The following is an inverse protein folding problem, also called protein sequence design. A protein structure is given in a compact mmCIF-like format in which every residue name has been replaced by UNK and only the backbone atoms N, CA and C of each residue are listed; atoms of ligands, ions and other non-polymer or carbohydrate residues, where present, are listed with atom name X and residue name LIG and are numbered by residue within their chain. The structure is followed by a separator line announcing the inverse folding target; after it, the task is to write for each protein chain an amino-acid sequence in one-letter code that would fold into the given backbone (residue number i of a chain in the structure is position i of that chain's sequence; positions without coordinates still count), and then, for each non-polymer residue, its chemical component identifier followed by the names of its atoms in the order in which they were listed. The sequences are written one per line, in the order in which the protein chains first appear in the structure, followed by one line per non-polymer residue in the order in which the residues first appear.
data_IF_596501232439
#
_entry.id   IF_596501232439
#
_cell.length_a   1.000
_cell.length_b   1.000
_cell.length_c   1.000
_cell.angle_alpha   90.00
_cell.angle_beta   90.00
_cell.angle_gamma   90.00
#
_symmetry.space_group_name_H-M   'P 1'
#
loop_
_entity.id
_entity.type
_entity.pdbx_description
1 polymer ?
#
# COMPACT_ATOMS: atom_id res chain seq x y z
N UNK A 1 35.91 -12.19 4.33
CA UNK A 1 35.29 -10.61 4.74
C UNK A 1 34.98 -10.41 3.37
N UNK A 2 36.22 -9.60 2.66
CA UNK A 2 36.13 -8.15 1.34
C UNK A 2 34.72 -9.26 -0.12
N UNK A 3 35.32 -10.99 -0.21
CA UNK A 3 34.44 -11.16 -1.36
C UNK A 3 32.70 -11.50 -0.80
N UNK A 4 32.41 -11.42 0.77
CA UNK A 4 31.19 -11.41 1.03
C UNK A 4 30.22 -10.09 0.78
N UNK A 5 31.32 -9.20 1.11
CA UNK A 5 30.46 -7.93 1.32
C UNK A 5 30.47 -7.56 -0.50
N UNK A 6 31.86 -7.95 -1.38
CA UNK A 6 31.27 -8.20 -2.70
C UNK A 6 29.85 -8.12 -3.35
N UNK A 7 29.46 -9.45 -2.83
CA UNK A 7 29.17 -10.55 -3.26
C UNK A 7 27.47 -9.61 -2.94
N UNK A 8 27.52 -9.33 -1.49
CA UNK A 8 26.01 -8.87 -0.81
C UNK A 8 25.87 -7.29 -1.79
N UNK A 9 26.94 -6.79 -1.85
CA UNK A 9 26.70 -5.73 -2.57
C UNK A 9 26.66 -5.86 -4.00
N UNK A 10 26.58 -6.85 -5.06
CA UNK A 10 26.23 -6.80 -6.46
C UNK A 10 24.95 -7.88 -5.92
N UNK A 11 24.68 -8.47 -5.21
CA UNK A 11 22.95 -9.26 -5.06
C UNK A 11 22.30 -7.92 -4.59
N UNK A 12 22.36 -6.65 -3.82
CA UNK A 12 22.28 -5.29 -3.32
C UNK A 12 21.45 -4.79 -4.85
N UNK A 13 22.68 -4.64 -5.55
CA UNK A 13 22.67 -3.91 -6.86
C UNK A 13 21.73 -4.53 -7.76
N UNK A 14 21.63 -5.62 -8.28
CA UNK A 14 20.76 -6.60 -9.12
C UNK A 14 19.64 -6.52 -8.70
N UNK A 15 18.93 -6.68 -7.33
CA UNK A 15 17.80 -5.87 -6.33
C UNK A 15 17.29 -4.83 -6.89
N UNK A 16 18.06 -3.90 -6.62
CA UNK A 16 18.13 -2.31 -6.61
C UNK A 16 17.78 -2.17 -8.14
N UNK A 17 18.06 -3.00 -8.98
CA UNK A 17 17.53 -2.58 -10.87
C UNK A 17 16.42 -3.69 -10.70
N UNK A 18 15.20 -4.47 -10.10
CA UNK A 18 14.64 -5.03 -10.32
C UNK A 18 13.30 -4.06 -10.21
N UNK A 19 12.78 -3.98 -11.17
CA UNK A 19 11.25 -2.85 -11.34
C UNK A 19 10.42 -3.82 -10.77
N UNK A 20 10.43 -4.43 -10.18
CA UNK A 20 9.25 -5.21 -9.44
C UNK A 20 9.53 -4.73 -7.95
N UNK A 21 10.50 -5.73 -7.74
CA UNK A 21 11.30 -4.96 -5.68
C UNK A 21 10.71 -3.45 -5.47
N UNK A 22 11.33 -2.76 -6.78
CA UNK A 22 11.54 -1.32 -6.46
C UNK A 22 9.68 -0.54 -6.46
N UNK A 23 8.84 -1.49 -7.36
CA UNK A 23 7.54 -1.12 -6.32
C UNK A 23 7.21 -1.70 -5.09
N UNK A 24 7.33 -2.69 -5.18
CA UNK A 24 7.24 -3.19 -3.79
C UNK A 24 7.22 -2.57 -2.45
N UNK A 25 8.93 -2.17 -2.51
CA UNK A 25 9.52 -1.13 -1.57
C UNK A 25 9.22 0.14 -1.06
N UNK A 26 8.81 0.49 -2.97
CA UNK A 26 7.95 1.86 -2.64
C UNK A 26 6.86 1.81 -2.28
N UNK A 27 5.63 0.77 -2.51
CA UNK A 27 4.64 0.37 -2.04
C UNK A 27 4.28 0.60 -0.25
N UNK A 28 5.86 -0.26 -0.20
CA UNK A 28 6.00 -0.44 1.75
C UNK A 28 5.90 1.01 2.19
N UNK A 29 7.08 2.12 1.55
CA UNK A 29 7.18 3.20 1.94
C UNK A 29 6.45 3.51 2.06
N UNK A 30 5.53 4.16 0.95
CA UNK A 30 4.35 4.58 1.45
C UNK A 30 3.01 4.64 2.27
N UNK A 31 2.83 3.03 2.60
CA UNK A 31 1.96 2.89 3.94
C UNK A 31 2.95 2.96 4.90
N UNK A 32 3.96 3.03 5.08
CA UNK A 32 4.81 3.43 6.71
C UNK A 32 4.81 4.94 6.35
N UNK A 33 5.09 5.83 5.33
CA UNK A 33 4.86 6.86 5.32
C UNK A 33 3.80 7.92 5.81
N UNK A 34 2.65 7.58 5.53
CA UNK A 34 1.06 7.93 5.97
C UNK A 34 1.25 7.87 7.68
N UNK A 35 1.53 6.61 8.34
CA UNK A 35 1.56 6.47 9.15
C UNK A 35 2.47 7.52 10.30
N UNK A 36 3.71 7.61 9.74
CA UNK A 36 4.99 8.20 10.34
C UNK A 36 4.88 9.61 10.04
N UNK A 37 4.00 10.25 8.64
CA UNK A 37 3.69 11.78 8.90
C UNK A 37 2.30 11.61 10.14
N UNK A 38 1.51 11.24 10.40
CA UNK A 38 0.29 11.83 11.27
C UNK A 38 1.39 11.47 12.62
N UNK A 39 1.87 10.26 13.24
CA UNK A 39 2.68 10.29 14.36
C UNK A 39 3.41 10.94 14.78
N UNK A 40 4.41 11.49 13.85
CA UNK A 40 5.25 12.95 13.99
C UNK A 40 4.08 13.83 14.29
N UNK A 41 3.45 14.09 13.75
CA UNK A 41 2.32 15.41 13.95
C UNK A 41 1.46 15.38 14.75
N UNK A 42 1.27 14.25 15.71
CA UNK A 42 0.59 13.96 17.10
C UNK A 42 2.40 14.28 17.85
N UNK A 43 3.04 13.70 17.85
CA UNK A 43 4.28 14.11 18.71
C UNK A 43 4.50 15.39 18.77
N UNK A 44 4.31 16.37 17.72
CA UNK A 44 4.49 17.77 17.74
C UNK A 44 3.60 18.71 18.45
N UNK A 45 2.17 18.34 18.23
CA UNK A 45 1.37 18.73 18.32
C UNK A 45 1.40 18.56 19.95
N UNK A 46 1.52 17.23 20.53
CA UNK A 46 1.64 17.43 22.17
C UNK A 46 3.18 17.90 22.79
N UNK A 47 3.93 17.81 22.26
CA UNK A 47 5.44 18.72 22.72
C UNK A 47 4.43 19.81 22.52
N UNK A 48 3.77 20.44 21.84
CA UNK A 48 3.51 21.72 22.41
C UNK A 48 2.32 22.47 23.57
N UNK A 49 1.44 21.09 23.51
CA UNK A 49 0.77 20.82 24.61
C UNK A 49 1.32 20.93 26.10
N UNK A 50 2.42 19.88 26.16
CA UNK A 50 3.47 19.73 27.16
C UNK A 50 4.26 20.63 27.76
N UNK A 51 4.89 21.71 26.47
CA UNK A 51 4.64 22.97 26.81
C UNK A 51 4.08 24.42 27.48
N UNK A 52 3.18 24.16 27.21
CA UNK A 52 2.13 25.04 27.71
C UNK A 52 2.00 24.48 29.31
N UNK A 53 1.46 23.12 29.58
CA UNK A 53 1.74 22.81 30.77
C UNK A 53 2.25 23.03 31.44
N UNK A 54 3.95 22.73 31.12
CA UNK A 54 5.19 23.16 32.09
C UNK A 54 5.71 24.60 32.18
N UNK A 55 4.77 25.39 31.29
CA UNK A 55 4.64 27.51 31.54
C UNK A 55 3.45 27.49 32.47
N UNK A 56 2.57 26.49 32.51
CA UNK A 56 1.33 26.96 33.69
C UNK A 56 2.22 26.26 34.89
N UNK A 57 2.70 25.26 34.86
CA UNK A 57 3.00 24.88 36.51
C UNK A 57 4.15 25.72 36.92
N UNK A 58 5.05 26.41 36.08
CA UNK A 58 6.00 27.28 36.49
C UNK A 58 5.95 28.63 37.04
N UNK A 59 4.24 29.24 36.49
CA UNK A 59 3.74 30.29 36.73
C UNK A 59 2.87 30.07 37.98
N UNK A 60 2.99 28.84 38.15
CA UNK A 60 1.72 28.38 39.68
C UNK A 60 2.97 27.86 40.84
N UNK A 61 3.80 28.39 40.92
CA UNK A 61 4.18 28.79 42.24
C UNK A 61 5.89 27.03 42.34
N UNK A 62 5.64 26.57 40.84
CA UNK A 62 6.54 25.22 40.40
C UNK A 62 8.10 25.72 41.15
N UNK A 63 8.73 25.53 41.63
CA UNK A 63 10.24 26.08 41.47
C UNK A 63 10.88 25.77 40.50
N UNK A 64 10.95 27.23 39.95
CA UNK A 64 11.77 27.51 38.93
C UNK A 64 13.49 27.19 38.56
N UNK A 65 13.75 25.86 38.95
CA UNK A 65 14.93 25.31 38.62
C UNK A 65 15.26 24.65 37.40
N UNK A 66 16.17 25.72 36.37
CA UNK A 66 16.35 24.67 35.20
C UNK A 66 16.35 23.26 35.32
N UNK A 67 16.89 22.69 36.44
CA UNK A 67 16.65 21.16 36.56
C UNK A 67 15.39 20.47 36.71
N UNK A 68 14.16 21.09 37.46
CA UNK A 68 13.34 20.59 37.02
C UNK A 68 12.48 20.50 35.28
N UNK A 69 13.13 21.52 34.60
CA UNK A 69 12.56 21.22 32.94
C UNK A 69 12.79 20.34 32.68
N UNK A 70 14.40 20.05 32.71
CA UNK A 70 14.88 18.77 31.76
C UNK A 70 14.19 17.66 32.95
N UNK A 71 14.09 17.15 33.88
CA UNK A 71 13.59 16.14 34.79
C UNK A 71 11.78 15.85 34.43
N UNK A 72 11.33 17.50 33.93
CA UNK A 72 9.97 17.22 33.53
C UNK A 72 9.99 16.35 32.21
N UNK A 73 10.83 17.05 31.42
CA UNK A 73 10.60 16.27 30.23
C UNK A 73 11.08 14.78 29.83
N UNK A 74 12.56 14.77 30.76
CA UNK A 74 12.88 12.97 30.88
C UNK A 74 11.48 12.03 31.88
N UNK A 75 11.04 12.83 32.32
CA UNK A 75 9.58 11.81 33.06
C UNK A 75 8.50 11.66 32.44
N UNK A 76 8.54 12.26 31.07
CA UNK A 76 7.21 12.75 30.32
C UNK A 76 7.34 12.17 28.94
N UNK A 77 8.46 11.74 28.78
CA UNK A 77 9.44 10.90 27.48
C UNK A 77 9.97 9.72 27.88
N UNK A 78 9.71 9.41 28.85
CA UNK A 78 10.91 7.91 29.50
C UNK A 78 9.55 7.03 28.85
N UNK A 79 8.53 7.21 29.26
CA UNK A 79 7.60 6.06 28.48
C UNK A 79 7.85 5.70 26.90
N UNK A 80 8.31 7.26 26.11
CA UNK A 80 8.35 6.82 24.48
C UNK A 80 9.49 6.02 24.67
N UNK A 81 10.92 6.39 25.12
CA UNK A 81 12.06 5.65 25.17
C UNK A 81 11.72 4.29 25.25
N UNK A 82 10.85 3.45 26.08
CA UNK A 82 10.74 2.27 26.34
C UNK A 82 9.77 2.06 25.11
N UNK A 83 9.27 2.55 24.39
CA UNK A 83 8.16 2.02 23.56
C UNK A 83 8.88 2.43 22.23
N UNK A 84 10.07 2.89 21.73
CA UNK A 84 10.94 3.10 20.93
C UNK A 84 11.23 1.77 20.02
N UNK A 85 11.36 0.39 21.06
CA UNK A 85 11.61 -0.62 20.41
C UNK A 85 10.34 -1.23 19.44
N UNK A 86 9.13 -1.24 20.48
CA UNK A 86 7.01 -1.45 19.78
C UNK A 86 7.42 -0.53 18.47
N UNK A 87 7.45 0.90 18.24
CA UNK A 87 7.15 1.78 16.95
C UNK A 87 8.08 1.05 15.94
N UNK A 88 9.40 0.91 16.40
CA UNK A 88 10.36 -0.19 15.14
C UNK A 88 9.81 -1.28 14.48
N UNK A 89 9.41 -2.26 15.56
CA UNK A 89 8.46 -3.03 15.14
C UNK A 89 7.07 -2.68 14.30
N UNK A 90 6.90 -1.72 14.92
CA UNK A 90 5.38 -1.54 14.18
C UNK A 90 5.40 -0.62 12.75
N UNK A 91 6.38 -0.33 12.73
CA UNK A 91 7.24 0.87 11.10
C UNK A 91 7.09 -0.49 10.57
N UNK A 92 8.18 -2.14 11.03
CA UNK A 92 8.57 -2.70 10.00
C UNK A 92 7.37 -3.59 9.48
N UNK A 93 6.63 -3.91 10.74
CA UNK A 93 5.15 -4.11 9.85
C UNK A 93 4.18 -3.80 9.26
N UNK A 94 4.38 -2.30 9.40
CA UNK A 94 3.34 -1.33 8.40
C UNK A 94 4.07 -1.85 6.94
N UNK A 95 5.64 -1.56 6.74
CA UNK A 95 6.28 -1.55 5.72
C UNK A 95 6.33 -3.08 4.95
N UNK A 96 6.21 -4.36 5.81
CA UNK A 96 6.16 -5.27 5.66
C UNK A 96 4.72 -5.94 4.38
N UNK A 97 4.27 -5.11 5.08
CA UNK A 97 2.53 -5.37 4.49
C UNK A 97 2.39 -4.50 3.57
N UNK A 98 2.36 -3.09 3.50
CA UNK A 98 2.40 -2.65 1.83
C UNK A 98 3.20 -3.29 0.93
N UNK A 99 4.91 -3.78 1.22
CA UNK A 99 5.38 -4.75 0.27
C UNK A 99 4.65 -5.98 0.09
N UNK A 100 3.94 -6.27 0.72
CA UNK A 100 3.15 -7.65 0.63
C UNK A 100 1.76 -7.43 -0.22
N UNK A 101 0.93 -6.29 0.11
CA UNK A 101 0.10 -6.06 -0.86
C UNK A 101 0.67 -5.54 -2.14
N UNK A 102 1.59 -5.18 -2.32
CA UNK A 102 1.50 -4.55 -3.55
C UNK A 102 2.24 -6.21 -4.47
N UNK A 103 2.70 -6.97 -3.87
CA UNK A 103 2.88 -8.39 -4.55
C UNK A 103 1.79 -8.83 -4.83
N UNK A 104 0.74 -9.18 -4.15
CA UNK A 104 -0.53 -9.32 -4.42
C UNK A 104 -0.90 -8.72 -6.32
N UNK A 105 -0.94 -7.49 -5.90
CA UNK A 105 -1.56 -6.85 -7.00
C UNK A 105 -1.11 -7.19 -8.13
N UNK A 106 0.50 -6.90 -8.14
CA UNK A 106 0.81 -7.67 -9.39
C UNK A 106 0.73 -9.17 -10.30
N UNK A 107 -0.05 -9.97 -8.97
CA UNK A 107 0.21 -11.36 -9.41
C UNK A 107 -0.74 -11.73 -10.74
N UNK A 108 -1.97 -10.66 -11.36
CA UNK A 108 -2.86 -11.28 -12.51
C UNK A 108 -1.52 -11.04 -13.39
N UNK A 109 -1.07 -10.12 -13.72
CA UNK A 109 -0.26 -10.12 -14.99
C UNK A 109 1.13 -11.05 -14.64
N UNK A 110 1.34 -11.51 -13.45
CA UNK A 110 2.50 -12.45 -13.58
C UNK A 110 2.38 -14.33 -14.50
N UNK A 111 1.18 -14.05 -13.89
CA UNK A 111 0.32 -15.52 -14.22
C UNK A 111 -0.39 -15.63 -15.80
N UNK A 112 -0.89 -14.37 -16.05
CA UNK A 112 -0.67 -14.25 -17.62
C UNK A 112 0.36 -13.95 -18.33
N UNK A 113 1.30 -13.54 -17.94
CA UNK A 113 2.79 -13.42 -18.65
C UNK A 113 3.48 -14.59 -18.24
N UNK A 114 3.03 -15.64 -17.45
CA UNK A 114 4.33 -16.67 -17.13
C UNK A 114 3.16 -18.09 -18.28
N UNK A 115 2.27 -18.32 -18.35
CA UNK A 115 1.39 -18.60 -19.13
C UNK A 115 1.70 -18.36 -20.72
N UNK A 116 1.79 -17.33 -20.79
CA UNK A 116 2.27 -16.60 -22.53
C UNK A 116 3.56 -17.30 -22.67
N UNK A 117 4.45 -17.56 -21.81
CA UNK A 117 5.81 -17.88 -21.62
C UNK A 117 6.11 -19.25 -22.23
N UNK A 118 4.97 -20.08 -21.52
CA UNK A 118 5.18 -21.35 -20.52
C UNK A 118 4.77 -22.15 -22.37
N UNK A 119 3.46 -21.76 -23.15
CA UNK A 119 3.05 -21.73 -24.41
C UNK A 119 4.21 -21.69 -25.34
N UNK A 120 4.91 -20.56 -25.23
CA UNK A 120 6.00 -20.63 -26.52
C UNK A 120 6.84 -21.53 -26.51
N UNK A 121 7.32 -22.29 -25.40
CA UNK A 121 8.38 -23.05 -25.07
C UNK A 121 7.69 -24.43 -24.92
N UNK A 122 6.62 -24.78 -25.47
CA UNK A 122 5.89 -26.16 -25.91
C UNK A 122 5.46 -26.88 -24.34
N UNK A 123 5.73 -25.90 -22.87
CA UNK A 123 5.38 -26.60 -21.61
C UNK A 123 3.75 -26.79 -21.88
N UNK A 124 3.38 -28.03 -21.61
CA UNK A 124 2.10 -28.61 -21.35
C UNK A 124 1.92 -27.85 -19.49
N UNK A 125 1.54 -26.87 -19.68
CA UNK A 125 0.72 -25.68 -18.47
C UNK A 125 -1.09 -25.75 -19.54
N UNK A 126 -1.61 -25.79 -18.05
CA UNK A 126 -3.07 -25.32 -18.35
C UNK A 126 -2.99 -23.57 -17.67
N UNK A 127 -3.82 -23.22 -18.54
CA UNK A 127 -4.00 -21.86 -18.05
C UNK A 127 -4.99 -21.89 -16.45
N UNK A 128 -4.37 -21.94 -15.27
CA UNK A 128 -5.39 -21.93 -14.15
C UNK A 128 -5.11 -20.32 -13.50
N UNK A 129 -6.49 -19.80 -13.95
CA UNK A 129 -6.65 -18.25 -13.81
C UNK A 129 -6.74 -18.70 -11.80
N UNK A 130 -5.80 -17.71 -11.28
CA UNK A 130 -5.88 -17.69 -9.37
C UNK A 130 -6.95 -16.69 -8.86
N UNK A 131 -8.16 -17.66 -8.99
CA UNK A 131 -9.31 -16.80 -8.36
C UNK A 131 -9.12 -15.92 -7.71
N UNK A 132 -8.23 -15.92 -6.50
CA UNK A 132 -7.87 -15.16 -5.42
C UNK A 132 -7.54 -13.56 -5.77
N UNK A 133 -7.21 -13.82 -6.95
CA UNK A 133 -7.21 -12.54 -7.40
C UNK A 133 -8.05 -11.80 -8.41
N UNK A 134 -8.65 -10.96 -7.85
CA UNK A 134 -10.14 -10.13 -7.65
C UNK A 134 -10.20 -9.86 -9.42
N UNK A 135 -9.55 -9.41 -9.88
CA UNK A 135 -9.18 -8.92 -11.51
C UNK A 135 -11.08 -9.41 -12.39
N UNK A 136 -12.10 -9.85 -12.03
CA UNK A 136 -12.58 -11.00 -12.62
C UNK A 136 -12.60 -10.24 -13.91
N UNK A 137 -12.67 -9.47 -14.17
CA UNK A 137 -12.67 -8.72 -15.80
C UNK A 137 -11.66 -9.27 -16.92
N UNK A 138 -10.45 -9.41 -16.24
CA UNK A 138 -9.35 -9.45 -16.80
C UNK A 138 -8.95 -11.05 -16.73
N UNK A 139 -9.16 -11.55 -15.59
CA UNK A 139 -8.94 -12.95 -15.60
C UNK A 139 -9.61 -13.86 -16.20
N UNK A 140 -11.38 -12.97 -16.27
CA UNK A 140 -12.09 -14.42 -17.27
C UNK A 140 -12.21 -13.83 -19.04
N UNK A 141 -11.43 -12.62 -19.00
CA UNK A 141 -11.06 -12.70 -20.53
C UNK A 141 -9.99 -12.91 -20.69
N UNK A 142 -9.19 -13.52 -20.19
CA UNK A 142 -7.63 -14.14 -20.29
C UNK A 142 -8.29 -15.70 -20.76
N UNK A 143 -8.91 -16.24 -19.72
CA UNK A 143 -9.55 -17.28 -20.13
C UNK A 143 -10.03 -17.38 -21.33
N UNK A 144 -11.23 -16.30 -22.08
CA UNK A 144 -11.80 -16.58 -23.06
C UNK A 144 -10.56 -16.57 -24.00
N UNK A 145 -9.87 -15.87 -24.21
CA UNK A 145 -9.07 -15.32 -25.35
C UNK A 145 -7.89 -16.40 -25.35
N UNK A 146 -7.58 -16.80 -24.36
CA UNK A 146 -6.28 -17.98 -24.44
C UNK A 146 -7.32 -19.38 -25.28
N UNK A 147 -8.66 -19.94 -24.85
CA UNK A 147 -9.38 -20.99 -25.65
C UNK A 147 -9.67 -20.49 -26.78
N UNK A 148 -9.89 -19.03 -27.29
CA UNK A 148 -10.35 -18.72 -28.85
C UNK A 148 -8.42 -18.99 -29.62
N UNK A 149 -7.54 -18.39 -28.52
CA UNK A 149 -6.18 -19.12 -29.60
C UNK A 149 -5.87 -20.43 -29.69
N UNK A 150 -6.16 -21.61 -28.78
CA UNK A 150 -6.25 -22.42 -28.71
C UNK A 150 -7.02 -23.55 -29.75
N UNK A 151 -8.41 -22.92 -30.07
CA UNK A 151 -8.82 -23.43 -30.97
C UNK A 151 -8.29 -22.76 -32.74
N UNK A 152 -8.15 -21.90 -32.61
CA UNK A 152 -7.04 -21.56 -33.56
C UNK A 152 -6.20 -22.07 -34.18
N UNK A 153 -5.39 -22.62 -33.63
CA UNK A 153 -4.01 -23.63 -33.25
C UNK A 153 -4.67 -25.31 -33.85
N UNK A 154 -5.63 -25.44 -33.55
CA UNK A 154 -6.43 -27.21 -33.61
C UNK A 154 -6.97 -26.71 -35.03
N UNK A 155 -7.42 -25.87 -35.08
CA UNK A 155 -8.15 -25.29 -36.91
C UNK A 155 -6.89 -25.36 -38.07
N UNK A 156 -6.00 -24.44 -37.68
CA UNK A 156 -4.77 -24.27 -38.50
C UNK A 156 -4.74 -23.13 -38.97
N UNK A 157 -5.81 -22.13 -38.70
CA UNK A 157 -6.36 -20.83 -39.15
C UNK A 157 -6.84 -19.93 -37.96
N UNK A 158 -6.71 -18.70 -38.04
CA UNK A 158 -7.01 -17.24 -37.00
C UNK A 158 -8.42 -17.60 -37.69
N UNK A 159 -9.39 -17.81 -37.84
CA UNK A 159 -11.14 -17.39 -37.62
C UNK A 159 -11.11 -15.70 -37.08
N UNK A 160 -11.69 -14.92 -37.79
CA UNK A 160 -12.01 -13.45 -37.11
C UNK A 160 -12.92 -13.90 -36.33
N UNK A 161 -12.89 -13.46 -34.97
CA UNK A 161 -13.52 -13.89 -33.90
C UNK A 161 -14.84 -12.40 -34.03
N UNK A 162 -14.87 -11.46 -34.57
CA UNK A 162 -15.57 -10.61 -34.88
C UNK A 162 -17.17 -10.39 -34.30
N UNK A 163 -18.05 -11.44 -34.61
CA UNK A 163 -19.38 -11.85 -33.96
C UNK A 163 -18.93 -12.70 -32.87
N UNK A 164 -18.35 -13.29 -32.35
CA UNK A 164 -17.89 -14.01 -31.65
C UNK A 164 -17.43 -13.89 -30.20
N UNK A 165 -17.05 -12.55 -30.09
CA UNK A 165 -16.72 -11.97 -28.77
C UNK A 165 -18.06 -11.56 -28.04
N UNK A 166 -18.24 -11.99 -26.98
CA UNK A 166 -19.38 -11.58 -25.69
C UNK A 166 -19.80 -10.72 -25.59
N UNK A 167 -21.29 -10.04 -25.83
CA UNK A 167 -21.36 -8.46 -26.07
C UNK A 167 -20.83 -8.09 -24.47
N UNK A 168 -20.60 -8.60 -23.23
CA UNK A 168 -20.17 -8.71 -21.76
C UNK A 168 -19.30 -7.79 -22.16
N UNK A 169 -18.03 -8.65 -23.38
CA UNK A 169 -16.70 -7.87 -23.53
C UNK A 169 -16.75 -6.50 -24.50
N UNK A 170 -17.20 -6.69 -25.19
CA UNK A 170 -17.20 -5.67 -26.41
C UNK A 170 -17.68 -4.35 -25.92
N UNK A 171 -18.66 -3.95 -25.04
CA UNK A 171 -19.00 -2.62 -24.26
C UNK A 171 -17.94 -1.97 -23.51
N UNK A 172 -16.88 -2.42 -23.08
CA UNK A 172 -15.74 -2.26 -22.19
C UNK A 172 -15.04 -1.22 -23.08
N UNK A 173 -15.17 -0.18 -22.84
CA UNK A 173 -13.87 0.67 -23.54
C UNK A 173 -12.95 1.87 -22.68
N UNK A 174 -13.50 1.58 -21.42
CA UNK A 174 -12.48 2.52 -20.29
C UNK A 174 -12.26 1.61 -19.27
N UNK A 175 -11.73 1.83 -18.60
CA UNK A 175 -11.48 0.86 -17.05
C UNK A 175 -12.71 0.28 -16.48
N UNK A 176 -12.86 -0.50 -16.34
CA UNK A 176 -14.05 -0.69 -15.79
C UNK A 176 -14.31 -0.70 -14.06
N UNK A 177 -14.90 -0.26 -13.39
CA UNK A 177 -14.89 -0.11 -11.93
C UNK A 177 -15.03 -1.91 -10.99
N UNK A 178 -14.01 -2.33 -10.79
CA UNK A 178 -14.55 -3.36 -10.61
C UNK A 178 -14.59 -3.77 -8.82
N UNK A 179 -15.89 -3.27 -8.11
CA UNK A 179 -16.12 -3.44 -7.07
C UNK A 179 -16.04 -4.48 -5.95
N UNK A 180 -15.82 -5.61 -6.65
CA UNK A 180 -14.80 -6.91 -5.49
C UNK A 180 -13.50 -6.58 -5.20
N UNK A 181 -12.79 -6.20 -6.09
CA UNK A 181 -11.27 -6.26 -5.78
C UNK A 181 -10.87 -4.87 -5.28
N UNK A 182 -12.03 -3.63 -5.40
CA UNK A 182 -11.90 -2.56 -4.62
C UNK A 182 -12.34 -2.59 -2.99
N UNK A 183 -13.04 -3.23 -3.29
CA UNK A 183 -13.46 -3.96 -1.45
C UNK A 183 -12.93 -4.29 -0.95
N UNK A 184 -12.14 -5.57 -1.75
CA UNK A 184 -10.75 -6.16 -0.96
C UNK A 184 -10.38 -6.17 -0.34
N UNK A 185 -9.07 -5.08 -1.54
CA UNK A 185 -8.11 -4.33 -1.00
C UNK A 185 -8.54 -2.84 0.24
N UNK A 186 -9.65 -2.44 -0.52
CA UNK A 186 -10.09 -1.23 1.02
C UNK A 186 -10.00 -1.34 2.11
N UNK A 187 -10.87 -2.73 2.37
CA UNK A 187 -11.29 -3.55 3.52
C UNK A 187 -9.53 -3.48 4.51
N UNK A 188 -8.69 -4.37 3.83
CA UNK A 188 -7.59 -4.64 3.85
C UNK A 188 -6.72 -3.57 4.64
N UNK A 189 -7.20 -2.33 3.66
CA UNK A 189 -6.15 -1.12 3.50
C UNK A 189 -6.95 -0.21 5.00
N UNK A 190 -7.94 -0.50 5.17
CA UNK A 190 -8.88 0.33 6.13
C UNK A 190 -8.64 -0.21 7.64
N UNK A 191 -8.57 -1.69 7.74
CA UNK A 191 -8.76 -2.56 8.92
C UNK A 191 -7.18 -1.87 9.41
N UNK A 192 -6.09 -1.73 8.48
CA UNK A 192 -4.40 -1.34 8.37
C UNK A 192 -4.66 0.24 9.35
N UNK A 193 -5.33 0.66 8.79
CA UNK A 193 -5.46 2.34 9.21
C UNK A 193 -5.96 2.48 10.13
N UNK A 194 -6.93 1.29 10.90
CA UNK A 194 -7.66 1.58 12.23
C UNK A 194 -6.60 0.94 12.96
N UNK A 195 -5.60 -0.13 12.92
CA UNK A 195 -4.98 -0.60 14.19
C UNK A 195 -3.60 0.41 13.68
N UNK A 196 -3.60 1.47 13.34
CA UNK A 196 -2.23 2.13 13.86
C UNK A 196 -3.09 3.45 13.90
N UNK A 197 -4.03 4.03 13.65
CA UNK A 197 -5.03 5.40 14.78
C UNK A 197 -5.00 4.67 15.74
N UNK A 198 -5.26 3.40 15.87
CA UNK A 198 -4.99 2.64 17.50
C UNK A 198 -3.74 3.03 17.96
N UNK A 199 -2.47 2.63 17.21
CA UNK A 199 -1.41 3.22 18.11
C UNK A 199 -1.02 4.32 18.31
N UNK A 200 -1.90 5.43 17.39
CA UNK A 200 -1.64 7.26 17.52
C UNK A 200 -2.13 7.04 18.71
N UNK A 201 -3.25 6.26 18.68
CA UNK A 201 -4.06 7.28 20.11
C UNK A 201 -3.72 5.98 21.25
N UNK A 202 -3.05 5.08 21.35
CA UNK A 202 -2.72 4.42 22.88
C UNK A 202 -1.38 5.17 22.67
N UNK A 203 -0.73 5.83 22.52
CA UNK A 203 1.10 6.35 22.76
C UNK A 203 0.17 7.97 23.22
N UNK A 204 -0.65 8.49 22.84
CA UNK A 204 -1.05 9.42 23.03
C UNK A 204 -1.91 9.57 24.53
N UNK A 205 -3.00 8.39 25.02
CA UNK A 205 -3.04 8.16 26.23
C UNK A 205 -2.22 7.64 27.22
N UNK A 206 -0.95 7.30 26.93
CA UNK A 206 -0.15 6.66 27.94
C UNK A 206 1.11 8.09 28.30
N UNK A 207 1.34 9.21 27.29
CA UNK A 207 2.08 10.39 27.46
C UNK A 207 1.11 11.80 28.44
N UNK A 208 -0.41 11.33 28.06
CA UNK A 208 -1.14 12.23 28.77
C UNK A 208 -1.36 11.39 29.94
N UNK A 209 -1.31 10.02 30.62
CA UNK A 209 -1.49 10.01 31.88
C UNK A 209 -0.45 9.77 32.59
N UNK A 210 1.02 10.08 32.34
CA UNK A 210 2.69 10.49 32.78
C UNK A 210 1.79 12.56 33.15
N UNK A 211 1.77 13.04 32.22
CA UNK A 211 1.42 14.12 32.66
C UNK A 211 0.38 14.38 33.68
N UNK A 212 -0.65 13.48 33.83
CA UNK A 212 -1.87 13.46 35.04
C UNK A 212 -1.02 12.94 36.35
N UNK A 213 0.07 11.63 36.13
CA UNK A 213 0.17 11.54 37.14
C UNK A 213 1.31 12.53 37.98
N UNK A 214 2.02 13.03 36.98
CA UNK A 214 3.20 14.35 37.59
C UNK A 214 2.00 15.51 38.68
N UNK A 215 0.69 15.54 37.74
CA UNK A 215 -0.09 17.07 38.08
C UNK A 215 -0.36 16.60 40.03
N UNK A 216 -0.85 15.04 39.63
CA UNK A 216 -1.66 14.63 40.75
C UNK A 216 -0.38 14.66 41.79
N UNK A 217 0.78 14.19 41.83
CA UNK A 217 1.95 14.33 42.84
C UNK A 217 2.17 15.37 43.42
N UNK A 218 2.10 16.78 42.44
CA UNK A 218 2.22 17.92 43.11
C UNK A 218 1.14 18.65 43.00
N UNK A 219 0.60 19.08 42.53
CA UNK A 219 -0.94 19.97 42.10
C UNK A 219 -2.29 19.49 43.04
N UNK A 220 -2.17 18.16 43.62
CA UNK A 220 -3.78 17.62 44.00
C UNK A 220 -4.68 18.52 44.58
N UNK A 221 -4.01 19.85 45.61
CA UNK A 221 -4.75 20.57 46.47
C UNK A 221 -4.76 21.83 45.66
N UNK A 222 -4.85 21.83 44.37
CA UNK A 222 -5.19 23.05 43.48
C UNK A 222 -5.95 23.20 42.48
N UNK A 223 -7.15 23.46 43.29
CA UNK A 223 -8.90 23.75 41.83
C UNK A 223 -8.47 24.06 41.15
N UNK A 224 -7.29 25.13 40.73
CA UNK A 224 -7.26 26.03 39.36
C UNK A 224 -6.00 25.10 37.83
N UNK A 225 -5.17 24.45 39.29
CA UNK A 225 -4.35 23.49 38.12
C UNK A 225 -5.13 22.04 37.71
N UNK A 226 -5.77 21.69 38.15
CA UNK A 226 -6.65 20.47 37.92
C UNK A 226 -7.86 20.37 36.90
N UNK A 227 -8.53 21.90 36.82
CA UNK A 227 -9.08 22.66 35.71
C UNK A 227 -8.31 22.85 34.49
N UNK A 228 -7.43 23.72 34.89
CA UNK A 228 -6.41 23.76 33.75
C UNK A 228 -6.25 22.59 32.92
N UNK A 229 -5.83 21.38 33.20
CA UNK A 229 -5.30 19.94 32.80
C UNK A 229 -6.37 19.67 32.43
N UNK A 230 -7.41 19.35 32.83
CA UNK A 230 -9.03 18.76 32.70
C UNK A 230 -9.08 19.25 31.10
N UNK A 231 -9.18 20.45 31.05
CA UNK A 231 -9.22 21.33 29.67
C UNK A 231 -8.27 20.94 28.60
N UNK A 232 -7.59 21.68 29.05
CA UNK A 232 -5.74 21.19 28.58
C UNK A 232 -5.93 19.84 27.66
N UNK A 233 -6.35 18.73 28.12
CA UNK A 233 -6.87 17.23 27.55
C UNK A 233 -8.04 16.92 27.11
N UNK A 234 -9.33 18.10 27.09
CA UNK A 234 -10.30 18.07 26.36
C UNK A 234 -9.69 18.52 24.74
N UNK A 235 -8.71 19.22 24.79
CA UNK A 235 -8.19 20.43 23.70
C UNK A 235 -7.67 19.03 22.92
N UNK A 236 -6.30 18.35 23.86
CA UNK A 236 -5.51 17.12 23.40
C UNK A 236 -6.32 16.17 22.82
N UNK A 237 -7.65 15.88 23.37
CA UNK A 237 -7.88 14.51 22.63
C UNK A 237 -9.10 14.88 21.47
N UNK A 238 -9.24 16.49 20.91
CA UNK A 238 -10.16 16.87 19.95
C UNK A 238 -8.73 16.65 19.22
N UNK A 239 -7.50 17.36 19.37
CA UNK A 239 -6.94 17.44 18.54
C UNK A 239 -6.21 16.32 17.66
N UNK A 240 -6.27 14.95 18.53
CA UNK A 240 -5.74 13.12 18.13
C UNK A 240 -6.98 12.68 17.39
N UNK A 241 -7.87 13.41 17.67
CA UNK A 241 -8.63 12.67 16.72
C UNK A 241 -9.13 13.30 15.61
N UNK A 242 -8.58 14.52 15.55
CA UNK A 242 -8.67 15.26 13.67
C UNK A 242 -7.25 14.54 13.14
N UNK A 243 -6.32 14.28 13.75
CA UNK A 243 -5.24 13.59 13.25
C UNK A 243 -5.16 12.21 12.79
N UNK A 244 -6.59 11.37 13.88
CA UNK A 244 -6.92 10.08 13.52
C UNK A 244 -7.78 10.29 12.10
N UNK A 245 -8.77 11.16 11.75
CA UNK A 245 -9.66 11.35 11.14
C UNK A 245 -8.90 11.62 9.60
N UNK A 246 -8.25 12.20 9.81
CA UNK A 246 -6.78 13.07 8.69
C UNK A 246 -5.90 11.58 8.44
N UNK A 247 -5.57 10.33 9.13
CA UNK A 247 -4.86 9.78 9.38
C UNK A 247 -5.85 8.36 8.23
N UNK A 248 -7.01 8.50 8.38
CA UNK A 248 -7.80 7.30 7.82
C UNK A 248 -8.12 7.66 6.42
N UNK A 249 -8.39 8.94 5.84
CA UNK A 249 -8.43 9.90 4.52
C UNK A 249 -7.22 9.89 4.24
N UNK A 250 -6.29 9.30 4.58
CA UNK A 250 -4.63 9.44 3.94
C UNK A 250 -4.49 8.01 3.32
N UNK A 251 -5.09 7.03 4.32
CA UNK A 251 -5.18 5.33 3.82
C UNK A 251 -6.05 5.33 3.21
N UNK A 252 -7.55 6.53 3.07
CA UNK A 252 -8.50 6.05 2.11
C UNK A 252 -7.85 6.58 0.56
N UNK A 253 -7.42 7.59 0.48
CA UNK A 253 -6.60 7.93 -0.57
C UNK A 253 -5.04 6.96 -1.06
N UNK A 254 -4.60 6.45 -0.19
CA UNK A 254 -3.88 5.25 -0.97
C UNK A 254 -4.35 3.93 -1.20
N UNK A 255 -5.44 3.59 -1.03
CA UNK A 255 -6.17 2.75 -1.25
C UNK A 255 -6.78 2.86 -2.56
N UNK A 256 -7.57 4.25 -2.80
CA UNK A 256 -7.47 4.45 -4.65
C UNK A 256 -6.40 4.86 -5.39
N UNK A 257 -5.78 5.09 -4.93
CA UNK A 257 -3.89 5.07 -5.42
C UNK A 257 -3.57 4.19 -6.03
N UNK A 258 -4.02 2.85 -5.29
CA UNK A 258 -3.23 1.27 -5.46
C UNK A 258 -3.79 0.96 -6.47
N UNK A 259 -5.90 0.84 -6.23
CA UNK A 259 -6.86 0.65 -7.22
C UNK A 259 -6.33 0.98 -8.72
N UNK A 260 -6.09 2.26 -8.71
CA UNK A 260 -5.79 3.09 -10.18
C UNK A 260 -4.34 2.27 -10.60
N UNK A 261 -3.34 2.07 -9.68
CA UNK A 261 -2.09 0.89 -10.06
C UNK A 261 -2.28 -0.16 -11.25
N UNK A 262 -3.15 -1.00 -11.09
CA UNK A 262 -3.96 -2.28 -10.98
C UNK A 262 -4.99 -2.11 -12.32
N UNK A 263 -6.12 -1.14 -11.68
CA UNK A 263 -7.13 -1.38 -12.65
C UNK A 263 -6.67 -0.62 -14.22
N UNK A 264 -5.94 0.03 -14.54
CA UNK A 264 -5.43 0.89 -15.63
C UNK A 264 -4.61 -0.15 -16.34
N UNK A 265 -3.64 -0.87 -15.64
CA UNK A 265 -2.87 -1.47 -16.80
C UNK A 265 -3.54 -3.29 -16.95
N UNK A 266 -4.76 -3.89 -16.22
CA UNK A 266 -5.45 -4.41 -16.25
C UNK A 266 -6.34 -4.36 -17.85
N UNK A 267 -6.99 -3.01 -17.87
CA UNK A 267 -7.93 -2.42 -18.97
C UNK A 267 -7.07 -2.71 -20.16
N UNK A 268 -5.65 -2.20 -19.93
CA UNK A 268 -4.79 -1.91 -21.07
C UNK A 268 -4.51 -3.33 -21.79
N UNK A 269 -4.03 -3.93 -20.85
CA UNK A 269 -4.28 -5.91 -21.51
C UNK A 269 -5.20 -6.02 -21.71
N UNK A 270 -6.50 -6.32 -21.38
CA UNK A 270 -7.66 -6.70 -21.77
C UNK A 270 -8.23 -6.15 -22.70
N UNK A 271 -7.59 -4.67 -23.25
CA UNK A 271 -7.88 -3.83 -24.55
C UNK A 271 -7.76 -4.86 -25.58
N UNK A 272 -5.94 -4.73 -25.31
CA UNK A 272 -5.15 -5.09 -26.16
C UNK A 272 -4.70 -6.89 -26.77
N UNK A 273 -5.46 -7.79 -25.98
CA UNK A 273 -6.04 -8.80 -26.34
C UNK A 273 -7.34 -8.64 -27.22
N UNK A 274 -8.35 -8.10 -26.43
CA UNK A 274 -9.56 -7.76 -27.45
C UNK A 274 -9.71 -7.17 -29.05
N UNK A 275 -8.36 -6.37 -28.88
CA UNK A 275 -8.28 -5.62 -30.49
C UNK A 275 -7.65 -6.97 -30.94
N UNK A 276 -7.16 -7.78 -30.68
CA UNK A 276 -6.07 -8.67 -31.31
C UNK A 276 -7.52 -9.56 -31.96
N UNK A 277 -7.77 -10.40 -30.92
CA UNK A 277 -9.06 -11.36 -31.73
C UNK A 277 -10.27 -10.49 -32.53
N UNK A 278 -10.02 -9.03 -32.71
CA UNK A 278 -10.81 -8.24 -34.15
C UNK A 278 -9.99 -8.65 -35.50
N UNK A 279 -8.88 -8.98 -34.86
CA UNK A 279 -7.54 -8.77 -36.29
C UNK A 279 -6.88 -8.37 -36.38
N UNK A 280 -6.86 -7.07 -35.23
CA UNK A 280 -5.82 -6.11 -35.32
C UNK A 280 -4.59 -6.65 -34.95
N UNK A 281 -3.74 -7.60 -35.05
CA UNK A 281 -2.50 -8.54 -34.78
C UNK A 281 -1.33 -7.55 -34.68
N UNK A 282 -1.83 -6.52 -35.27
CA UNK A 282 -0.78 -5.44 -34.56
C UNK A 282 -0.25 -4.62 -33.33
N UNK A 283 -1.35 -4.64 -32.71
CA UNK A 283 -1.68 -4.31 -31.56
C UNK A 283 -0.70 -5.10 -30.25
N UNK A 284 -0.28 -4.11 -29.64
CA UNK A 284 0.87 -4.12 -28.45
C UNK A 284 0.56 -3.93 -27.18
N UNK A 285 0.71 -4.62 -26.19
CA UNK A 285 0.42 -4.03 -25.09
C UNK A 285 2.03 -2.98 -24.62
N UNK A 286 1.56 -1.51 -24.53
CA UNK A 286 2.65 -0.64 -24.33
C UNK A 286 2.00 0.51 -22.88
N UNK A 287 2.61 0.54 -21.70
CA UNK A 287 2.10 1.05 -20.27
C UNK A 287 3.88 1.72 -20.10
N UNK A 288 2.84 3.34 -19.96
CA UNK A 288 3.60 4.06 -19.64
C UNK A 288 3.53 4.55 -18.47
N UNK A 289 4.71 4.48 -17.21
CA UNK A 289 4.35 4.66 -15.69
C UNK A 289 4.13 3.40 -14.96
N UNK A 290 3.98 2.38 -15.62
CA UNK A 290 3.95 1.05 -15.14
C UNK A 290 5.19 -0.17 -15.34
N UNK A 291 6.60 0.33 -15.31
CA UNK A 291 7.40 -0.02 -15.12
C UNK A 291 7.66 -1.68 -14.52
N UNK A 292 6.95 -1.79 -13.19
CA UNK A 292 6.65 -3.05 -13.00
C UNK A 292 6.34 -4.47 -13.81
N UNK A 293 5.23 -3.57 -14.22
CA UNK A 293 4.61 -4.73 -15.64
C UNK A 293 5.22 -4.99 -16.49
N UNK A 294 6.91 -3.88 -17.01
CA UNK A 294 7.01 -4.21 -17.96
C UNK A 294 7.40 -5.65 -18.62
N UNK A 295 7.86 -6.10 -17.48
CA UNK A 295 8.33 -7.70 -18.10
C UNK A 295 7.04 -8.58 -18.58
N UNK A 296 6.50 -8.95 -17.87
CA UNK A 296 5.34 -9.49 -18.13
C UNK A 296 3.97 -9.06 -19.13
N UNK A 297 4.20 -7.98 -19.50
CA UNK A 297 3.81 -7.61 -20.31
C UNK A 297 4.59 -7.51 -21.67
N UNK A 298 5.90 -7.79 -21.72
CA UNK A 298 6.63 -8.01 -22.87
C UNK A 298 6.76 -9.74 -23.77
N UNK A 299 6.44 -10.48 -22.34
CA UNK A 299 6.28 -11.79 -21.93
C UNK A 299 4.96 -12.19 -22.60
N UNK A 300 3.67 -11.41 -22.57
CA UNK A 300 2.25 -11.30 -23.39
C UNK A 300 2.58 -11.13 -24.94
N UNK A 301 3.69 -9.66 -25.47
CA UNK A 301 3.46 -9.19 -26.63
C UNK A 301 4.39 -10.32 -27.35
N UNK A 302 5.39 -10.79 -27.03
CA UNK A 302 5.96 -12.16 -27.23
C UNK A 302 5.14 -13.22 -27.98
N UNK A 303 4.42 -13.79 -26.92
CA UNK A 303 2.89 -14.16 -27.32
C UNK A 303 2.91 -14.10 -28.43
N UNK A 304 2.19 -12.89 -28.51
CA UNK A 304 1.20 -12.29 -29.79
C UNK A 304 1.84 -12.40 -30.78
N UNK A 305 2.94 -11.88 -30.95
CA UNK A 305 3.91 -12.10 -32.13
C UNK A 305 4.60 -13.54 -32.60
N UNK A 306 4.06 -14.14 -31.57
CA UNK A 306 4.08 -16.17 -32.05
C UNK A 306 3.01 -16.21 -32.52
N UNK A 307 1.91 -15.91 -31.64
CA UNK A 307 0.50 -16.27 -32.45
C UNK A 307 0.02 -16.23 -33.95
N UNK A 308 0.50 -14.80 -34.21
CA UNK A 308 0.47 -14.09 -35.38
C UNK A 308 1.19 -15.00 -36.19
N UNK A 309 2.05 -15.03 -35.76
CA UNK A 309 3.52 -15.11 -37.14
C UNK A 309 2.76 -17.15 -37.35
N UNK A 310 2.28 -17.69 -36.54
CA UNK A 310 1.74 -19.23 -36.72
C UNK A 310 0.43 -19.28 -37.31
N UNK A 311 -0.45 -18.15 -37.41
CA UNK A 311 -2.12 -18.26 -37.18
C UNK A 311 -2.60 -17.38 -38.53
N UNK A 312 -1.54 -16.51 -38.82
CA UNK A 312 -2.18 -15.30 -40.02
C UNK A 312 -1.53 -15.00 -41.02
#
# INVERSE_FOLDING_TARGET
MKAILKKASNRLRSKLNDEEFLFKFGMGVKFLGVSFICTVSVLLFLYILIKIDLIFFISHGFPGALDFQQAFFDYVYSSLYEEIFGCLIYAIFIFSLGYYLSGIMIRPFKAIGQYCEDKMNDKKNYYEPDFFSDLKLLTSFSVYFFSKIDQAFIQGKFMKTHEDIPTHFSGIHKPNFEKNFFFNYFFIVAIFGLLSSGGIIALNLEIRDQIFELSDKFLSTNSQANYFLVEQFKIARVGVYFFVVLHLFLYLLLGIYLYAKVATPAFAVFATMRSFLKGNYHNRIHLIGYYYLRSDCRKINKYLDYVQKNLT
#
